data_IF_840280272826
#
_entry.id   IF_840280272826
#
_cell.length_a   1.000
_cell.length_b   1.000
_cell.length_c   1.000
_cell.angle_alpha   90.00
_cell.angle_beta   90.00
_cell.angle_gamma   90.00
#
_symmetry.space_group_name_H-M   'P 1'
#
loop_
_entity.id
_entity.type
_entity.pdbx_description
1 polymer ?
#
# COMPACT_ATOMS: atom_id res chain seq x y z
N UNK A 1 7.27 9.03 20.81
CA UNK A 1 6.87 7.40 20.10
C UNK A 1 8.42 6.52 19.83
N UNK A 2 8.07 5.41 20.03
CA UNK A 2 9.25 4.36 19.68
C UNK A 2 9.49 4.08 17.91
N UNK A 3 10.61 4.52 17.55
CA UNK A 3 10.42 3.93 16.02
C UNK A 3 11.22 2.32 15.66
N UNK A 4 10.42 1.98 15.33
CA UNK A 4 11.10 0.73 14.89
C UNK A 4 11.57 0.36 13.36
N UNK A 5 12.44 -0.40 13.16
CA UNK A 5 12.79 -0.26 11.79
C UNK A 5 13.53 -2.19 11.28
N UNK A 6 13.41 -2.50 10.14
CA UNK A 6 13.06 -3.92 9.47
C UNK A 6 13.69 -3.79 7.68
N UNK A 7 14.87 -4.78 7.96
CA UNK A 7 15.74 -4.60 7.11
C UNK A 7 14.97 -6.22 6.04
N UNK A 8 14.80 -5.98 5.01
CA UNK A 8 14.53 -7.69 4.41
C UNK A 8 15.39 -7.65 2.77
N UNK A 9 16.47 -8.79 2.51
CA UNK A 9 17.00 -8.91 0.90
C UNK A 9 15.68 -9.19 0.29
N UNK A 10 15.70 -8.87 -1.20
CA UNK A 10 14.27 -9.61 -1.94
C UNK A 10 15.25 -10.44 -3.22
N UNK A 11 15.31 -10.97 -4.19
CA UNK A 11 16.16 -11.19 -5.20
C UNK A 11 15.64 -10.83 -6.34
N UNK A 12 15.33 -9.13 -6.67
CA UNK A 12 14.59 -9.15 -7.66
C UNK A 12 14.91 -7.47 -7.53
N UNK A 13 14.63 -6.63 -9.10
CA UNK A 13 14.89 -5.56 -9.21
C UNK A 13 14.53 -4.23 -8.30
N UNK A 14 15.09 -3.45 -7.84
CA UNK A 14 13.90 -2.22 -7.25
C UNK A 14 12.90 -2.04 -7.70
N UNK A 15 12.76 -1.60 -9.30
CA UNK A 15 11.68 -1.21 -9.71
C UNK A 15 10.43 -2.16 -9.57
N UNK A 16 10.58 -3.44 -9.61
CA UNK A 16 9.61 -4.38 -9.46
C UNK A 16 9.05 -4.37 -8.24
N UNK A 17 9.76 -4.09 -7.04
CA UNK A 17 9.60 -4.33 -5.93
C UNK A 17 9.02 -2.99 -5.08
N UNK A 18 9.50 -1.63 -6.17
CA UNK A 18 8.37 -0.34 -6.11
C UNK A 18 7.42 -0.55 -6.94
N UNK A 19 6.92 -1.13 -7.99
CA UNK A 19 5.50 -1.11 -8.50
C UNK A 19 4.98 -2.38 -7.83
N UNK A 20 5.29 -3.15 -6.94
CA UNK A 20 4.29 -3.82 -5.88
C UNK A 20 4.13 -3.24 -5.15
N UNK A 21 5.26 -2.41 -4.06
CA UNK A 21 4.72 -1.84 -2.66
C UNK A 21 3.90 0.00 -3.24
N UNK A 22 4.40 0.34 -4.08
CA UNK A 22 3.37 1.67 -4.87
C UNK A 22 1.73 1.16 -5.24
N UNK A 23 1.85 0.08 -5.75
CA UNK A 23 0.60 -0.24 -6.79
C UNK A 23 -0.36 -0.49 -5.91
N UNK A 24 -1.81 0.01 -6.14
CA UNK A 24 -3.00 -0.30 -5.93
C UNK A 24 -3.76 -1.69 -5.75
N UNK A 25 -3.19 -2.12 -6.81
CA UNK A 25 -4.17 -3.42 -6.94
C UNK A 25 -3.71 -4.78 -7.08
N UNK A 26 -2.46 -4.65 -6.47
CA UNK A 26 -1.77 -6.26 -5.56
C UNK A 26 -1.45 -5.87 -4.24
N UNK A 27 -2.24 -5.76 -3.70
CA UNK A 27 -2.37 -5.37 -2.09
C UNK A 27 -2.41 -6.37 -1.03
N UNK A 28 -2.05 -7.53 -1.38
CA UNK A 28 -2.20 -8.76 -0.43
C UNK A 28 -0.75 -8.71 0.33
N UNK A 29 0.61 -8.18 -0.05
CA UNK A 29 1.34 -8.21 0.92
C UNK A 29 1.02 -7.02 2.37
N UNK A 30 0.20 -6.49 2.39
CA UNK A 30 -0.24 -5.80 3.32
C UNK A 30 -1.45 -6.32 4.11
N UNK A 31 -0.80 -7.03 4.78
CA UNK A 31 -1.09 -8.28 6.37
C UNK A 31 -2.79 -7.26 6.42
N UNK A 32 -3.12 -6.35 7.11
CA UNK A 32 -3.92 -5.23 7.80
C UNK A 32 -5.10 -5.24 6.31
N UNK A 33 -4.83 -4.82 5.47
CA UNK A 33 -5.65 -4.29 4.50
C UNK A 33 -6.68 -5.33 3.81
N UNK A 34 -7.73 -4.73 3.11
CA UNK A 34 -8.85 -5.68 2.96
C UNK A 34 -8.88 -5.86 1.41
N UNK A 35 -9.30 -4.08 0.97
CA UNK A 35 -8.79 -3.60 -0.27
C UNK A 35 -8.81 -2.56 -0.68
N UNK A 36 -8.44 -2.11 -1.65
CA UNK A 36 -8.50 -0.68 -2.01
C UNK A 36 -9.43 -0.49 -3.20
N UNK A 37 -10.07 0.90 -3.04
CA UNK A 37 -10.96 1.42 -4.16
C UNK A 37 -10.05 2.86 -4.52
N UNK A 38 -10.20 2.38 -5.87
CA UNK A 38 -9.57 3.61 -6.72
C UNK A 38 -10.72 4.42 -7.16
N UNK A 39 -10.75 5.52 -6.82
CA UNK A 39 -11.55 6.36 -7.37
C UNK A 39 -11.09 7.28 -8.60
N UNK A 40 -10.31 7.58 -8.64
CA UNK A 40 -9.23 8.29 -10.34
C UNK A 40 -8.28 8.47 -9.80
N UNK A 41 -7.36 8.70 -10.86
CA UNK A 41 -6.10 8.70 -10.92
C UNK A 41 -5.31 9.39 -9.81
N UNK A 42 -5.98 9.80 -8.96
CA UNK A 42 -5.08 10.99 -7.77
C UNK A 42 -5.89 10.11 -6.40
N UNK A 43 -7.20 9.98 -6.66
CA UNK A 43 -7.83 9.18 -5.23
C UNK A 43 -8.28 8.18 -5.03
N UNK A 44 -7.94 7.40 -3.59
CA UNK A 44 -8.15 5.84 -3.54
C UNK A 44 -8.58 6.02 -1.91
N UNK A 45 -9.44 5.10 -2.03
CA UNK A 45 -10.15 4.38 -0.46
C UNK A 45 -9.16 3.32 -0.14
N UNK A 46 -8.39 3.40 1.20
CA UNK A 46 -8.35 1.88 2.23
C UNK A 46 -9.54 1.29 2.54
N UNK A 47 -9.48 -0.25 2.66
CA UNK A 47 -10.84 -0.54 3.35
C UNK A 47 -9.57 -1.49 4.50
N UNK A 48 -9.44 -1.10 5.90
CA UNK A 48 -8.87 -2.27 6.74
C UNK A 48 -9.67 -3.38 6.64
N UNK A 49 -8.88 -4.70 6.93
CA UNK A 49 -9.69 -6.06 7.73
C UNK A 49 -10.25 -5.91 8.59
N UNK A 50 -10.24 -4.77 9.52
CA UNK A 50 -10.55 -4.13 11.05
C UNK A 50 -11.85 -3.28 10.39
N UNK A 51 -12.61 -3.16 9.17
CA UNK A 51 -13.25 -1.60 8.89
C UNK A 51 -12.71 -0.89 9.12
N UNK A 52 -11.72 -0.38 9.19
CA UNK A 52 -11.69 1.21 8.86
C UNK A 52 -11.53 1.74 7.76
N UNK A 53 -12.04 2.59 7.29
CA UNK A 53 -12.43 3.35 5.99
C UNK A 53 -11.08 4.63 6.06
N UNK A 54 -10.19 4.68 5.26
CA UNK A 54 -9.54 5.94 4.65
C UNK A 54 -9.11 6.50 3.79
N UNK A 55 -9.37 7.62 3.54
CA UNK A 55 -9.59 8.50 2.13
C UNK A 55 -7.96 8.83 1.72
N UNK A 56 -7.50 8.41 0.26
CA UNK A 56 -6.18 8.94 0.39
C UNK A 56 -6.15 9.93 -0.79
N UNK A 57 -5.12 11.16 -0.95
CA UNK A 57 -4.68 11.60 -2.06
C UNK A 57 -3.60 11.66 -2.60
N UNK A 58 -3.05 11.38 -3.59
CA UNK A 58 -1.73 12.01 -4.61
C UNK A 58 -1.59 12.93 -4.76
N UNK A 59 -0.06 13.75 -4.14
CA UNK A 59 0.09 14.77 -4.42
C UNK A 59 0.52 14.97 -6.42
N UNK A 60 0.07 16.03 -6.98
CA UNK A 60 0.23 16.15 -8.13
C UNK A 60 1.52 16.36 -8.35
#
# INVERSE_FOLDING_TARGET
>A
MAVSKVTRWFPCAVEQLWQIAAGLTHTDWRSGLARVEVLDATRFVEHTKSGHVAPFAKNA
#
